data_IF_986077587931
#
_entry.id   IF_986077587931
#
_cell.length_a   1.000
_cell.length_b   1.000
_cell.length_c   1.000
_cell.angle_alpha   90.00
_cell.angle_beta   90.00
_cell.angle_gamma   90.00
#
_symmetry.space_group_name_H-M   'P 1'
#
loop_
_entity.id
_entity.type
_entity.pdbx_description
1 polymer ?
#
# COMPACT_ATOMS: atom_id res chain seq x y z
N UNK A 1 -1.40 -12.22 4.15
CA UNK A 1 -2.74 -11.69 4.95
C UNK A 1 -3.21 -10.13 4.28
N UNK A 2 -4.56 -10.14 3.49
CA UNK A 2 -4.81 -8.67 3.71
C UNK A 2 -4.97 -7.96 4.52
N UNK A 3 -3.81 -6.80 4.57
CA UNK A 3 -4.36 -5.67 5.44
C UNK A 3 -5.31 -4.91 5.42
N UNK A 4 -6.46 -5.63 4.51
CA UNK A 4 -8.07 -4.54 4.32
C UNK A 4 -8.84 -5.36 5.75
N UNK A 5 -9.11 -6.24 6.23
CA UNK A 5 -9.60 -6.62 7.32
C UNK A 5 -9.27 -5.72 8.69
N UNK A 6 -7.81 -5.75 9.26
CA UNK A 6 -7.14 -4.65 10.19
C UNK A 6 -8.07 -3.19 9.38
N UNK A 7 -7.53 -2.97 8.97
CA UNK A 7 -7.81 -1.45 8.31
C UNK A 7 -9.68 -1.12 8.34
N UNK A 8 -10.17 -1.88 8.19
CA UNK A 8 -11.42 -2.05 8.75
C UNK A 8 -12.05 -1.68 10.13
N UNK A 9 -11.05 -2.95 10.98
CA UNK A 9 -12.04 -3.21 12.22
C UNK A 9 -11.26 -1.87 12.65
N UNK A 10 -10.07 -0.94 12.10
CA UNK A 10 -9.21 0.18 12.72
C UNK A 10 -10.10 1.32 12.45
N UNK A 11 -10.67 1.59 11.07
CA UNK A 11 -11.90 2.35 11.48
C UNK A 11 -13.25 2.84 12.17
N UNK A 12 -13.74 1.21 12.28
CA UNK A 12 -14.87 0.62 12.94
C UNK A 12 -14.54 0.97 13.92
N UNK A 13 -13.21 0.62 15.06
CA UNK A 13 -13.13 0.67 16.63
C UNK A 13 -12.90 2.51 17.01
N UNK A 14 -11.86 2.40 15.99
CA UNK A 14 -11.15 3.80 17.16
C UNK A 14 -11.43 5.22 16.14
N UNK A 15 -12.68 5.07 15.19
CA UNK A 15 -12.78 6.31 14.06
C UNK A 15 -11.79 6.88 12.83
N UNK A 16 -11.96 7.44 12.25
CA UNK A 16 -11.28 7.75 11.05
C UNK A 16 -10.15 8.05 11.51
N UNK A 17 -9.77 9.16 12.02
CA UNK A 17 -8.99 9.97 12.11
C UNK A 17 -7.48 8.17 13.13
N UNK A 18 -8.08 8.30 14.64
CA UNK A 18 -7.41 7.32 14.90
C UNK A 18 -7.01 5.47 14.20
N UNK A 19 -8.04 5.46 13.67
CA UNK A 19 -7.77 4.28 12.53
C UNK A 19 -7.30 4.38 11.66
N UNK A 20 -6.66 5.32 11.10
CA UNK A 20 -5.66 5.72 10.20
C UNK A 20 -4.49 5.99 10.59
N UNK A 21 -3.89 6.60 12.03
CA UNK A 21 -3.17 7.08 12.30
C UNK A 21 -2.11 5.49 12.76
N UNK A 22 -3.18 4.60 13.66
CA UNK A 22 -2.80 3.29 14.30
C UNK A 22 -2.63 2.62 13.28
N UNK A 23 -3.22 2.41 12.25
CA UNK A 23 -3.10 1.36 11.20
C UNK A 23 -1.62 1.58 10.14
N UNK A 24 -1.26 2.97 9.88
CA UNK A 24 -0.57 3.67 9.49
C UNK A 24 1.02 2.93 10.55
N UNK A 25 1.36 2.93 11.79
CA UNK A 25 2.47 2.92 12.47
C UNK A 25 2.43 1.30 12.12
N UNK A 26 0.92 0.44 12.52
CA UNK A 26 1.17 -0.89 12.23
C UNK A 26 2.02 -1.51 10.72
N UNK A 27 1.17 -0.92 9.78
CA UNK A 27 2.28 -0.88 8.27
C UNK A 27 3.43 -0.40 8.61
N UNK A 28 3.77 0.66 9.33
CA UNK A 28 5.30 1.26 8.99
C UNK A 28 6.12 -0.36 9.75
N UNK A 29 5.58 -0.32 11.03
CA UNK A 29 6.11 -1.14 11.73
C UNK A 29 6.47 -2.90 11.04
N UNK A 30 5.54 -2.96 10.63
CA UNK A 30 5.56 -4.46 10.08
C UNK A 30 5.95 -4.69 8.73
N UNK A 31 6.33 -3.37 8.17
CA UNK A 31 7.18 -3.20 6.84
C UNK A 31 8.45 -3.04 7.06
N UNK A 32 8.52 -2.48 7.90
CA UNK A 32 10.36 -3.04 8.81
C UNK A 32 10.79 -4.13 9.43
N UNK A 33 9.86 -4.61 9.73
CA UNK A 33 10.04 -6.00 9.95
C UNK A 33 10.51 -6.77 9.12
N UNK A 34 9.37 -6.66 8.09
CA UNK A 34 10.00 -7.22 6.82
C UNK A 34 11.04 -7.02 5.86
N UNK A 35 11.12 -6.21 6.04
CA UNK A 35 12.43 -5.59 5.42
C UNK A 35 13.46 -5.91 6.00
N UNK A 36 14.03 -5.93 6.91
CA UNK A 36 14.98 -6.62 7.79
C UNK A 36 15.15 -8.31 7.94
N UNK A 37 14.33 -8.98 7.84
CA UNK A 37 13.91 -10.35 7.42
C UNK A 37 14.83 -10.82 6.13
N UNK A 38 13.70 -10.16 5.06
CA UNK A 38 14.06 -10.61 3.94
C UNK A 38 15.88 -10.15 3.94
N UNK A 39 16.53 -8.95 4.38
CA UNK A 39 17.34 -8.73 3.77
C UNK A 39 18.56 -9.44 4.81
N UNK A 40 18.77 -10.48 5.69
CA UNK A 40 19.45 -10.96 6.29
C UNK A 40 18.85 -12.40 6.12
N UNK A 41 18.11 -13.05 6.31
CA UNK A 41 17.18 -14.20 6.17
C UNK A 41 16.47 -14.78 5.21
N UNK A 42 16.35 -13.97 4.26
CA UNK A 42 15.39 -14.46 3.57
C UNK A 42 15.42 -14.42 1.88
N UNK A 43 16.64 -13.84 1.63
CA UNK A 43 16.95 -13.23 0.29
C UNK A 43 16.91 -14.31 -0.74
N UNK A 44 17.47 -15.16 -0.90
CA UNK A 44 17.55 -16.27 -1.90
C UNK A 44 15.99 -16.39 -1.88
N UNK A 45 14.79 -16.65 -0.74
CA UNK A 45 13.85 -17.16 -1.03
C UNK A 45 12.94 -16.26 -1.78
N UNK A 46 13.29 -14.93 -1.40
CA UNK A 46 12.48 -13.94 -1.99
C UNK A 46 12.70 -13.60 -3.23
N UNK A 47 13.99 -13.94 -3.76
CA UNK A 47 14.72 -13.53 -5.02
C UNK A 47 13.44 -14.38 -5.45
N UNK A 48 13.46 -15.72 -5.69
CA UNK A 48 12.78 -16.53 -6.81
C UNK A 48 11.18 -15.97 -7.05
N UNK A 49 10.85 -15.53 -5.57
CA UNK A 49 9.15 -14.92 -5.73
C UNK A 49 8.60 -13.46 -6.68
N UNK A 50 10.20 -12.68 -6.18
CA UNK A 50 10.18 -11.63 -6.72
C UNK A 50 10.09 -11.61 -8.60
N UNK A 51 11.32 -12.45 -9.11
CA UNK A 51 11.58 -12.67 -10.28
C UNK A 51 10.42 -13.06 -11.05
N UNK A 52 9.48 -13.46 -10.39
CA UNK A 52 7.66 -13.36 -11.28
C UNK A 52 6.76 -13.05 -11.76
N UNK A 53 7.12 -11.42 -10.53
CA UNK A 53 6.74 -9.69 -11.20
C UNK A 53 7.69 -8.88 -11.78
N UNK A 54 7.42 -9.22 -13.37
CA UNK A 54 8.24 -8.60 -14.36
C UNK A 54 8.75 -6.91 -13.83
N UNK A 55 7.83 -6.01 -13.41
CA UNK A 55 8.41 -4.98 -12.88
C UNK A 55 9.62 -4.93 -11.52
N UNK A 56 9.26 -5.82 -10.24
CA UNK A 56 10.11 -5.72 -9.24
C UNK A 56 11.27 -6.44 -9.53
N UNK A 57 10.80 -7.25 -10.94
CA UNK A 57 12.36 -8.12 -11.27
C UNK A 57 13.32 -7.09 -11.89
N UNK A 58 12.93 -6.04 -12.74
CA UNK A 58 13.43 -5.03 -13.37
C UNK A 58 14.22 -4.56 -12.71
N UNK A 59 13.29 -4.12 -11.81
CA UNK A 59 13.99 -2.80 -10.58
C UNK A 59 15.35 -3.31 -9.84
N UNK A 60 15.11 -4.67 -9.68
CA UNK A 60 16.15 -5.34 -8.96
C UNK A 60 17.30 -5.46 -10.19
N UNK A 61 17.56 -5.50 -11.21
CA UNK A 61 18.32 -6.01 -12.10
C UNK A 61 18.79 -4.89 -12.31
N UNK A 62 17.87 -3.23 -12.45
CA UNK A 62 18.76 -1.80 -12.62
C UNK A 62 19.19 -1.20 -11.47
N UNK A 63 19.11 -1.94 -10.31
CA UNK A 63 19.32 -1.13 -9.38
C UNK A 63 20.14 -0.40 -9.27
N UNK A 64 21.56 -0.48 -9.73
CA UNK A 64 22.75 -0.05 -9.26
C UNK A 64 22.68 1.84 -10.26
N UNK A 65 21.33 2.18 -10.86
CA UNK A 65 21.57 2.86 -11.91
C UNK A 65 20.32 4.09 -10.98
N UNK A 66 19.85 3.78 -9.64
CA UNK A 66 18.72 4.22 -9.16
C UNK A 66 19.54 5.57 -8.14
N UNK A 67 19.05 6.97 -8.66
CA UNK A 67 19.65 8.10 -7.14
C UNK A 67 18.12 7.80 -5.94
N UNK A 68 18.98 8.32 -5.18
CA UNK A 68 17.80 8.27 -3.94
C UNK A 68 16.27 9.12 -4.18
N UNK A 69 16.58 9.82 -5.02
CA UNK A 69 14.43 10.44 -5.84
C UNK A 69 13.99 9.18 -6.42
N UNK A 70 14.90 8.50 -7.30
CA UNK A 70 14.48 7.46 -8.09
C UNK A 70 13.91 6.40 -7.19
N UNK A 71 14.66 5.69 -6.23
CA UNK A 71 14.41 5.29 -5.31
C UNK A 71 13.04 5.53 -4.15
N UNK A 72 12.80 6.73 -4.02
CA UNK A 72 11.71 7.33 -3.30
C UNK A 72 10.63 7.19 -4.01
N UNK A 73 10.82 7.76 -5.58
CA UNK A 73 9.70 7.32 -6.55
C UNK A 73 9.48 5.95 -6.71
N UNK A 74 9.54 5.10 -6.81
CA UNK A 74 9.35 3.54 -7.23
C UNK A 74 8.98 2.50 -5.55
N UNK A 75 9.54 3.29 -5.00
CA UNK A 75 8.86 2.88 -3.68
C UNK A 75 7.89 3.55 -3.06
N UNK A 76 7.14 4.25 -3.86
CA UNK A 76 6.10 4.91 -3.54
C UNK A 76 5.28 4.04 -4.67
N UNK A 77 5.48 4.14 -5.61
CA UNK A 77 4.87 3.95 -7.15
C UNK A 77 4.39 2.69 -6.53
N UNK A 78 5.38 1.12 -5.93
CA UNK A 78 5.61 -0.08 -5.88
C UNK A 78 3.87 -0.48 -4.96
N UNK A 79 3.60 0.92 -3.81
CA UNK A 79 2.40 0.45 -3.26
C UNK A 79 0.85 0.86 -3.77
N UNK A 80 1.01 1.55 -5.09
CA UNK A 80 -0.52 1.78 -5.19
C UNK A 80 -0.87 0.34 -6.36
N UNK A 81 -0.56 -0.87 -6.99
CA UNK A 81 -1.13 -1.12 -7.72
C UNK A 81 -1.81 -2.23 -6.49
N UNK A 82 -2.97 -2.36 -6.66
CA UNK A 82 -3.15 -3.45 -5.74
C UNK A 82 -3.29 -5.33 -5.91
N UNK A 83 -3.16 -5.33 -6.56
CA UNK A 83 -2.20 -6.71 -7.53
C UNK A 83 -0.88 -7.22 -6.58
N UNK A 84 -0.48 -6.08 -6.51
CA UNK A 84 0.51 -6.79 -5.55
C UNK A 84 0.82 -6.80 -3.65
N UNK A 85 1.04 -7.84 -3.46
CA UNK A 85 0.95 -8.52 -1.74
C UNK A 85 1.85 -7.44 -0.71
N UNK A 86 1.14 -6.58 -0.17
CA UNK A 86 1.71 -5.64 0.59
C UNK A 86 3.31 -6.33 1.39
N UNK A 87 2.91 -7.41 1.92
CA UNK A 87 4.55 -7.84 2.68
C UNK A 87 5.16 -8.50 1.53
N UNK A 88 4.77 -9.22 0.04
CA UNK A 88 5.75 -9.27 -0.94
C UNK A 88 6.27 -8.07 -1.40
N UNK A 89 6.23 -6.56 -1.91
CA UNK A 89 7.00 -5.64 -2.19
C UNK A 89 7.58 -5.20 -0.60
N UNK A 90 7.19 -5.32 0.62
CA UNK A 90 7.78 -5.00 2.07
C UNK A 90 9.36 -6.00 1.50
N UNK A 91 8.86 -7.64 1.39
CA UNK A 91 9.97 -8.26 1.46
C UNK A 91 11.08 -7.70 0.11
N UNK A 92 10.28 -7.32 -1.26
CA UNK A 92 11.29 -7.54 -2.39
C UNK A 92 12.12 -6.08 -1.43
N UNK A 93 11.97 -5.24 -1.36
CA UNK A 93 12.33 -3.60 -0.42
C UNK A 93 13.72 -4.08 0.03
N UNK A 94 13.53 -5.34 0.90
CA UNK A 94 14.52 -5.47 1.77
C UNK A 94 16.03 -6.30 0.89
N UNK A 95 15.80 -6.72 -0.10
CA UNK A 95 16.53 -7.76 -0.97
C UNK A 95 17.02 -6.46 -2.16
N UNK A 96 16.88 -5.09 -2.23
CA UNK A 96 17.29 -4.19 -3.08
C UNK A 96 18.28 -3.10 -2.17
N UNK A 97 19.18 -2.20 -2.72
CA UNK A 97 19.98 -1.57 -1.56
C UNK A 97 19.35 -0.21 -1.37
N UNK A 98 18.14 0.07 -1.46
CA UNK A 98 17.42 0.81 -0.93
C UNK A 98 17.91 1.12 0.76
N UNK A 99 17.94 2.20 0.81
CA UNK A 99 17.94 3.11 2.18
C UNK A 99 16.82 2.60 2.83
N UNK A 100 16.53 1.88 4.09
CA UNK A 100 15.44 2.15 5.04
C UNK A 100 14.78 3.05 5.02
N UNK A 101 15.06 4.64 5.16
CA UNK A 101 14.51 5.91 5.48
C UNK A 101 13.86 6.13 4.17
N UNK A 102 14.34 5.86 2.65
CA UNK A 102 13.84 5.70 1.88
C UNK A 102 12.54 4.87 1.32
N UNK A 103 12.82 3.85 1.93
CA UNK A 103 11.71 2.79 1.89
C UNK A 103 10.31 3.22 3.05
N UNK A 104 10.65 4.04 4.14
CA UNK A 104 9.86 4.28 5.25
C UNK A 104 8.56 5.66 4.42
N UNK A 105 9.81 6.19 4.37
CA UNK A 105 9.11 7.17 3.40
C UNK A 105 8.01 7.20 2.34
N UNK A 106 8.80 5.83 1.35
CA UNK A 106 8.40 6.25 -0.10
C UNK A 106 6.89 5.23 -0.01
N UNK A 107 7.13 4.65 1.14
CA UNK A 107 6.08 3.13 1.69
C UNK A 107 5.13 4.36 2.44
N UNK A 108 5.05 4.56 3.41
CA UNK A 108 4.45 5.83 3.81
C UNK A 108 3.47 6.21 3.12
N UNK A 109 4.03 7.13 2.31
CA UNK A 109 3.35 7.99 0.99
C UNK A 109 1.91 6.93 0.00
N UNK A 110 2.93 6.11 -0.20
CA UNK A 110 2.55 4.99 -1.15
C UNK A 110 1.24 4.47 -0.79
N UNK A 111 1.08 3.85 0.77
CA UNK A 111 -0.22 3.22 1.59
C UNK A 111 -0.80 4.06 2.08
N UNK A 112 -0.90 5.16 2.34
CA UNK A 112 -2.08 6.24 2.31
C UNK A 112 -3.39 6.44 1.61
N UNK A 113 -3.44 6.57 0.49
CA UNK A 113 -4.57 6.27 -0.11
C UNK A 113 -5.48 5.21 0.22
N UNK A 114 -4.79 4.02 0.10
CA UNK A 114 -5.65 3.23 -0.15
C UNK A 114 -5.79 2.52 1.85
N UNK A 115 -5.06 2.87 2.29
CA UNK A 115 -4.79 2.70 3.87
C UNK A 115 -6.29 3.58 3.92
N UNK A 116 -6.19 5.37 3.57
CA UNK A 116 -7.33 6.09 4.28
C UNK A 116 -8.75 5.64 3.72
N UNK A 117 -8.90 5.05 2.60
CA UNK A 117 -10.15 4.44 2.01
C UNK A 117 -10.73 3.06 2.86
N UNK A 118 -9.93 2.46 3.26
CA UNK A 118 -10.13 1.24 3.70
C UNK A 118 -10.52 1.69 5.45
N UNK A 119 -10.14 2.35 6.41
CA UNK A 119 -10.16 2.92 7.19
C UNK A 119 -11.63 3.78 7.34
N UNK A 120 -11.63 4.36 6.17
CA UNK A 120 -12.89 5.37 5.98
C UNK A 120 -14.57 4.14 5.79
N UNK A 121 -14.28 3.11 4.89
CA UNK A 121 -15.38 2.04 4.97
C UNK A 121 -15.81 2.05 6.36
N UNK A 122 -14.78 1.33 6.97
CA UNK A 122 -15.00 0.44 8.50
C UNK A 122 -15.53 1.67 9.37
N UNK A 123 -14.80 2.83 9.29
CA UNK A 123 -15.52 4.51 10.31
C UNK A 123 -16.85 4.52 9.75
N UNK A 124 -17.70 4.24 8.82
CA UNK A 124 -18.90 4.87 7.89
C UNK A 124 -19.58 3.21 8.56
N UNK A 125 -19.32 1.80 8.52
CA UNK A 125 -20.20 0.66 9.28
C UNK A 125 -20.12 1.10 10.78
N UNK A 126 -19.52 1.60 11.44
CA UNK A 126 -19.80 2.39 12.77
C UNK A 126 -21.13 2.99 12.64
N UNK A 127 -21.27 3.74 12.06
CA UNK A 127 -22.36 4.60 12.50
C UNK A 127 -23.33 3.92 11.24
N UNK A 128 -23.68 3.00 11.36
CA UNK A 128 -24.51 1.84 10.56
C UNK A 128 -26.09 2.28 11.11
N UNK A 129 -26.56 2.50 12.36
CA UNK A 129 -27.84 2.95 13.26
C UNK A 129 -28.29 3.86 12.45
N UNK A 130 -26.84 5.13 12.20
CA UNK A 130 -28.06 6.26 11.57
C UNK A 130 -27.56 6.77 10.38
N UNK A 131 -26.92 5.46 9.63
CA UNK A 131 -26.99 5.33 7.87
C UNK A 131 -28.27 4.52 7.83
N UNK A 132 -29.08 4.02 8.24
CA UNK A 132 -30.22 3.75 8.14
C UNK A 132 -31.03 4.52 8.82
N UNK A 133 -30.88 5.57 9.24
CA UNK A 133 -32.33 5.97 10.11
C UNK A 133 -32.71 7.31 8.95
N UNK A 134 -32.24 7.36 7.48
CA UNK A 134 -33.09 8.03 6.52
C UNK A 134 -32.39 7.89 4.98
N UNK A 135 -33.47 7.27 3.89
CA UNK A 135 -32.98 7.19 2.61
C UNK A 135 -32.02 7.72 2.01
N UNK A 136 -32.23 9.27 2.69
CA UNK A 136 -31.00 10.23 1.81
C UNK A 136 -29.55 9.90 2.42
N UNK A 137 -29.62 9.46 3.87
CA UNK A 137 -28.05 9.20 4.49
C UNK A 137 -27.49 7.69 3.89
N UNK A 138 -28.64 6.78 3.68
CA UNK A 138 -28.18 5.17 2.67
C UNK A 138 -27.70 5.74 1.35
N UNK A 139 -28.14 6.84 0.64
CA UNK A 139 -28.06 7.07 -0.83
C UNK A 139 -26.60 7.83 -0.97
N UNK A 140 -26.19 8.92 0.12
CA UNK A 140 -25.26 9.28 -0.26
C UNK A 140 -23.89 8.55 0.78
N UNK A 141 -24.41 7.49 1.47
CA UNK A 141 -22.88 6.55 2.68
C UNK A 141 -22.72 5.83 0.83
N UNK A 142 -23.75 5.29 0.15
CA UNK A 142 -23.48 4.09 -1.42
C UNK A 142 -22.56 4.88 -2.16
N UNK A 143 -23.24 6.05 -2.34
CA UNK A 143 -22.31 7.05 -3.61
C UNK A 143 -20.98 6.98 -3.02
N UNK A 144 -20.51 7.51 -1.83
CA UNK A 144 -19.64 7.82 -1.20
C UNK A 144 -18.39 6.62 -1.28
N UNK A 145 -19.20 5.32 -1.02
CA UNK A 145 -18.13 4.13 -0.72
C UNK A 145 -17.96 4.20 -2.50
N UNK A 146 -19.10 4.09 -3.53
CA UNK A 146 -18.68 3.91 -4.62
C UNK A 146 -17.82 4.30 -5.34
N UNK A 147 -17.71 5.97 -5.27
CA UNK A 147 -16.79 6.93 -5.82
C UNK A 147 -15.46 6.68 -5.19
N UNK A 148 -15.28 6.30 -4.26
CA UNK A 148 -14.34 5.85 -3.52
C UNK A 148 -13.16 4.68 -4.18
N UNK A 149 -14.23 3.24 -3.61
CA UNK A 149 -13.87 2.28 -4.98
C UNK A 149 -13.20 2.89 -6.09
N UNK A 150 -14.23 3.25 -7.11
CA UNK A 150 -13.71 3.76 -7.93
C UNK A 150 -12.41 4.47 -8.35
N UNK A 151 -12.20 5.56 -7.55
CA UNK A 151 -10.74 6.27 -7.37
C UNK A 151 -9.73 5.60 -6.68
N UNK A 152 -9.78 4.73 -5.78
CA UNK A 152 -8.36 3.97 -5.53
C UNK A 152 -8.67 3.16 -6.57
N UNK A 153 -9.19 2.34 -7.07
CA UNK A 153 -9.15 1.35 -8.20
C UNK A 153 -8.36 2.40 -9.43
N UNK A 154 -8.55 3.61 -9.94
CA UNK A 154 -8.01 4.41 -10.74
C UNK A 154 -6.46 4.90 -10.39
N UNK A 155 -6.57 4.97 -9.26
CA UNK A 155 -4.96 5.41 -8.64
C UNK A 155 -4.22 4.15 -9.08
N UNK A 156 -4.39 2.87 -8.06
CA UNK A 156 -3.98 1.39 -8.41
C UNK A 156 -3.25 1.37 -9.79
N UNK A 157 -4.48 1.37 -10.95
CA UNK A 157 -4.12 1.07 -12.36
C UNK A 157 -3.08 2.41 -13.01
N UNK A 158 -3.21 3.29 -12.24
CA UNK A 158 -2.37 4.63 -12.95
C UNK A 158 -1.37 4.56 -12.04
N UNK A 159 -1.17 4.22 -10.91
CA UNK A 159 0.08 3.68 -10.28
C UNK A 159 0.82 2.78 -10.99
N UNK A 160 0.06 1.39 -11.23
CA UNK A 160 0.75 0.25 -11.79
C UNK A 160 1.46 0.67 -13.75
N UNK A 161 0.73 1.74 -14.41
CA UNK A 161 0.91 1.89 -15.51
C UNK A 161 2.06 2.88 -15.72
N UNK A 162 2.35 3.77 -14.42
CA UNK A 162 3.38 4.75 -14.37
C UNK A 162 4.79 3.73 -13.86
N UNK A 163 4.64 3.01 -13.33
CA UNK A 163 5.80 1.85 -12.41
C UNK A 163 6.14 1.17 -13.42
N UNK A 164 5.08 0.47 -14.51
CA UNK A 164 5.81 -0.45 -15.74
C UNK A 164 6.42 0.72 -16.51
N UNK A 165 6.02 1.98 -16.79
CA UNK A 165 6.79 2.64 -18.18
C UNK A 165 7.89 3.24 -17.11
N UNK A 166 8.11 3.06 -16.02
CA UNK A 166 9.20 3.72 -15.47
C UNK A 166 10.08 2.73 -15.40
N UNK A 167 10.03 1.25 -15.22
CA UNK A 167 10.98 0.49 -15.21
C UNK A 167 11.54 -0.08 -16.92
N UNK A 168 10.23 0.21 -18.04
CA UNK A 168 10.64 0.01 -19.67
C UNK A 168 11.50 1.37 -19.74
N UNK A 169 11.67 2.04 -19.22
CA UNK A 169 12.56 3.39 -19.38
C UNK A 169 13.84 3.62 -18.86
N UNK A 170 14.22 2.98 -18.38
CA UNK A 170 15.66 2.44 -17.13
C UNK A 170 16.32 1.35 -17.74
#
# INVERSE_FOLDING_TARGET
>A
MNSTIPNLISGYIFGLRNGILLTLIGCIISGVISFYISRYILKDRIAKEVYKIKALSQIKKEEHKFNDKEWLELTTLSRLPPSYPYHLVSYFWGITDVNILIFILGSTIGILPGLSFETYIGYKFSDIKNIFKSKHNIIVTMLSIVATIFISGLIGYKGEEILNKYVDKH
#
